data_IF_057290612301
#
_entry.id   IF_057290612301
#
_cell.length_a   1.000
_cell.length_b   1.000
_cell.length_c   1.000
_cell.angle_alpha   90.00
_cell.angle_beta   90.00
_cell.angle_gamma   90.00
#
_symmetry.space_group_name_H-M   'P 1'
#
loop_
_entity.id
_entity.type
_entity.pdbx_description
1 polymer ?
#
# COMPACT_ATOMS: atom_id res chain seq x y z
N UNK A 1 -27.77 6.04 20.49
CA UNK A 1 -27.42 6.24 19.23
C UNK A 1 -27.48 4.67 18.42
N UNK A 2 -27.55 4.96 16.67
CA UNK A 2 -27.43 3.75 15.97
C UNK A 2 -26.05 3.03 15.78
N UNK A 3 -25.49 4.38 15.92
CA UNK A 3 -23.67 4.25 15.32
C UNK A 3 -23.00 4.87 16.04
N UNK A 4 -21.85 4.65 16.24
CA UNK A 4 -20.77 5.63 17.17
C UNK A 4 -19.43 5.90 16.24
N UNK A 5 -18.95 7.10 16.64
CA UNK A 5 -17.88 7.84 15.45
C UNK A 5 -17.08 8.21 16.60
N UNK A 6 -16.20 7.13 16.79
CA UNK A 6 -15.31 7.66 17.65
C UNK A 6 -13.96 8.25 16.56
N UNK A 7 -14.02 9.52 17.13
CA UNK A 7 -12.93 10.07 16.32
C UNK A 7 -11.42 10.36 17.34
N UNK A 8 -10.37 9.41 17.42
CA UNK A 8 -9.42 8.85 18.34
C UNK A 8 -8.10 8.91 17.26
N UNK A 9 -7.24 8.66 18.32
CA UNK A 9 -5.58 8.82 17.72
C UNK A 9 -4.54 9.83 18.46
N UNK A 10 -3.86 9.91 17.77
CA UNK A 10 -2.11 10.73 18.54
C UNK A 10 -2.75 12.29 18.33
N UNK A 11 -2.24 13.20 19.81
CA UNK A 11 -2.47 14.64 19.22
C UNK A 11 -1.29 14.77 19.29
N UNK A 12 -1.05 16.43 19.06
CA UNK A 12 0.32 17.51 18.37
C UNK A 12 1.54 16.97 19.42
N UNK A 13 1.29 16.76 20.30
CA UNK A 13 2.55 16.69 21.27
C UNK A 13 3.08 14.99 21.10
N UNK A 14 2.07 13.99 20.39
CA UNK A 14 3.11 12.54 20.11
C UNK A 14 3.56 12.50 18.89
N UNK A 15 3.25 13.71 18.02
CA UNK A 15 3.71 14.00 16.68
C UNK A 15 5.14 14.80 16.99
N UNK A 16 5.47 15.16 15.28
CA UNK A 16 6.61 16.14 15.10
C UNK A 16 7.81 15.56 14.79
N UNK A 17 8.66 16.58 14.76
CA UNK A 17 10.55 16.50 14.77
C UNK A 17 10.70 16.20 16.40
N UNK A 18 11.69 15.20 16.27
CA UNK A 18 12.02 14.24 17.83
C UNK A 18 10.75 13.73 18.77
N UNK A 19 9.91 13.70 17.94
CA UNK A 19 8.58 12.68 18.70
C UNK A 19 8.56 11.56 18.24
N UNK A 20 9.82 10.40 18.87
CA UNK A 20 9.61 9.37 18.83
C UNK A 20 8.93 8.63 19.46
N UNK A 21 8.04 7.30 18.95
CA UNK A 21 6.99 6.58 20.23
C UNK A 21 7.99 5.10 19.94
N UNK A 22 7.81 4.14 21.25
CA UNK A 22 8.74 3.29 21.15
C UNK A 22 6.82 2.21 20.96
N UNK A 23 6.01 2.53 21.50
CA UNK A 23 5.03 1.56 21.41
C UNK A 23 4.20 2.53 20.47
N UNK A 24 3.97 2.47 18.91
CA UNK A 24 2.87 3.63 17.99
C UNK A 24 1.70 2.95 18.19
N UNK A 25 1.18 2.86 19.21
CA UNK A 25 -0.24 2.39 19.56
C UNK A 25 -1.29 3.57 19.53
N UNK A 26 -2.39 3.24 19.34
CA UNK A 26 -3.67 4.39 19.86
C UNK A 26 -3.71 4.76 21.68
N UNK A 27 -3.13 5.91 21.89
CA UNK A 27 -3.26 5.92 23.47
C UNK A 27 -4.14 4.89 24.43
N UNK A 28 -3.65 4.47 25.47
CA UNK A 28 -4.17 3.44 26.08
C UNK A 28 -5.81 4.00 26.89
N UNK A 29 -5.88 5.25 27.15
CA UNK A 29 -6.82 5.75 27.70
C UNK A 29 -7.82 5.71 26.25
N UNK A 30 -7.80 5.81 25.40
CA UNK A 30 -8.75 5.88 24.37
C UNK A 30 -8.58 4.20 23.79
N UNK A 31 -7.81 3.41 23.61
CA UNK A 31 -7.89 2.11 23.37
C UNK A 31 -9.32 1.38 24.22
N UNK A 32 -8.72 1.67 25.70
CA UNK A 32 -9.82 1.33 26.67
C UNK A 32 -11.14 1.67 26.30
N UNK A 33 -11.58 3.18 26.05
CA UNK A 33 -12.83 3.67 25.25
C UNK A 33 -13.26 2.82 24.84
N UNK A 34 -12.89 2.92 23.10
CA UNK A 34 -12.91 2.33 22.52
C UNK A 34 -13.08 0.70 22.27
N UNK A 35 -12.53 0.01 23.19
CA UNK A 35 -12.80 -1.67 23.84
C UNK A 35 -14.20 -1.31 24.15
N UNK A 36 -14.64 -0.53 25.04
CA UNK A 36 -15.81 -0.23 25.94
C UNK A 36 -16.98 0.05 25.09
N UNK A 37 -17.09 1.03 24.12
CA UNK A 37 -18.06 1.38 22.54
C UNK A 37 -18.49 -0.16 21.94
N UNK A 38 -17.25 -0.83 21.57
CA UNK A 38 -17.23 -2.06 21.08
C UNK A 38 -18.63 -2.91 21.95
N UNK A 39 -18.04 -3.38 23.17
CA UNK A 39 -18.61 -3.57 23.84
C UNK A 39 -20.40 -3.56 24.23
N UNK A 40 -20.76 -2.26 23.23
CA UNK A 40 -21.86 -2.13 23.76
C UNK A 40 -22.97 -2.41 22.70
N UNK A 41 -22.22 -3.70 21.56
CA UNK A 41 -22.88 -4.06 20.42
C UNK A 41 -23.10 -2.98 19.30
N UNK A 42 -23.07 -1.95 19.24
CA UNK A 42 -23.29 -0.69 18.14
C UNK A 42 -22.17 -0.96 17.39
N UNK A 43 -22.48 -0.81 15.97
CA UNK A 43 -21.35 -0.32 15.33
C UNK A 43 -20.50 1.09 15.35
N UNK A 44 -19.17 0.69 15.11
CA UNK A 44 -18.28 1.76 15.17
C UNK A 44 -17.41 1.83 14.13
N UNK A 45 -17.15 3.00 14.25
CA UNK A 45 -16.96 3.85 12.71
C UNK A 45 -15.26 4.18 13.97
N UNK A 46 -14.01 4.28 13.37
CA UNK A 46 -12.94 5.13 13.93
C UNK A 46 -12.77 5.87 12.81
N UNK A 47 -12.54 7.20 12.90
CA UNK A 47 -11.33 8.29 12.42
C UNK A 47 -9.97 8.60 13.07
N UNK A 48 -9.17 7.98 12.37
CA UNK A 48 -7.74 7.66 13.16
C UNK A 48 -7.49 9.36 12.64
N UNK A 49 -6.51 9.63 13.59
CA UNK A 49 -5.67 10.41 13.52
C UNK A 49 -4.35 10.69 14.07
N UNK A 50 -3.48 10.37 13.05
CA UNK A 50 -2.46 10.34 13.34
C UNK A 50 -0.90 10.53 12.52
N UNK A 51 0.25 10.96 12.75
CA UNK A 51 1.16 11.13 11.97
C UNK A 51 2.27 10.15 11.65
N UNK A 52 1.75 8.90 11.89
CA UNK A 52 2.57 7.99 11.40
C UNK A 52 1.35 6.26 11.66
N UNK A 53 2.09 5.38 10.58
CA UNK A 53 1.63 4.15 10.79
C UNK A 53 1.26 3.60 12.40
N UNK A 54 0.43 3.66 12.87
CA UNK A 54 0.20 2.69 14.32
C UNK A 54 -0.12 1.16 13.68
N UNK A 55 0.23 0.54 15.10
CA UNK A 55 0.25 -0.82 15.16
C UNK A 55 -2.04 -0.86 15.46
N UNK A 56 -2.44 -1.23 14.37
CA UNK A 56 -3.86 -1.44 14.67
C UNK A 56 -4.75 -2.84 14.52
N UNK A 57 -3.81 -3.84 14.95
CA UNK A 57 -4.08 -5.92 14.44
C UNK A 57 -5.49 -5.74 15.40
N UNK A 58 -5.61 -4.63 16.43
CA UNK A 58 -7.16 -5.56 17.25
C UNK A 58 -8.17 -4.79 17.14
N UNK A 59 -7.85 -3.35 16.52
CA UNK A 59 -8.92 -2.37 15.87
C UNK A 59 -9.29 -2.82 14.58
N UNK A 60 -8.80 -3.74 13.34
CA UNK A 60 -8.74 -4.24 12.12
C UNK A 60 -9.75 -5.70 12.96
N UNK A 61 -9.47 -6.25 13.64
CA UNK A 61 -10.18 -7.52 13.82
C UNK A 61 -11.76 -6.86 14.60
N UNK A 62 -11.96 -6.11 14.90
CA UNK A 62 -13.04 -5.78 15.73
C UNK A 62 -13.87 -4.20 14.90
N UNK A 63 -13.34 -3.38 14.71
CA UNK A 63 -13.64 -2.07 14.46
C UNK A 63 -13.94 -2.21 12.56
N UNK A 64 -15.45 -2.43 12.43
CA UNK A 64 -15.83 -2.52 11.14
C UNK A 64 -15.32 -1.55 9.96
N UNK A 65 -14.96 -0.49 10.50
CA UNK A 65 -14.70 0.71 9.36
C UNK A 65 -13.67 2.31 10.15
N UNK A 66 -12.49 2.06 9.58
CA UNK A 66 -11.82 2.78 10.42
C UNK A 66 -12.03 3.60 8.86
N UNK A 67 -11.58 5.16 9.32
CA UNK A 67 -10.60 5.90 8.26
C UNK A 67 -9.16 6.82 8.76
N UNK A 68 -8.07 6.17 8.31
CA UNK A 68 -7.30 6.89 8.54
C UNK A 68 -7.27 8.56 7.91
N UNK A 69 -7.57 9.74 8.76
CA UNK A 69 -7.47 10.77 8.54
C UNK A 69 -6.01 11.92 8.29
N UNK A 70 -5.25 11.06 8.99
CA UNK A 70 -3.77 11.75 9.36
C UNK A 70 -3.60 13.13 10.12
N UNK A 71 -3.25 13.85 9.95
CA UNK A 71 -3.48 15.58 10.61
C UNK A 71 -4.22 16.49 9.29
N UNK A 72 -5.54 16.66 9.32
CA UNK A 72 -5.74 16.96 8.19
C UNK A 72 -6.25 18.76 8.35
N UNK A 73 -6.06 20.09 7.84
CA UNK A 73 -5.95 21.13 8.14
C UNK A 73 -7.36 21.47 7.96
N UNK A 74 -7.49 22.75 8.04
CA UNK A 74 -8.98 23.22 8.45
C UNK A 74 -9.97 22.98 7.82
N UNK A 75 -9.94 22.53 6.53
CA UNK A 75 -11.57 21.87 6.13
C UNK A 75 -11.46 20.36 6.79
N UNK A 76 -11.30 19.83 7.99
CA UNK A 76 -10.95 18.49 8.20
C UNK A 76 -12.40 17.68 8.28
N UNK A 77 -13.44 19.07 9.33
CA UNK A 77 -15.11 18.36 9.26
C UNK A 77 -14.99 18.34 8.79
N UNK A 78 -15.67 19.39 7.14
CA UNK A 78 -16.31 19.12 6.20
C UNK A 78 -15.93 17.68 5.68
N UNK A 79 -14.08 17.42 4.85
CA UNK A 79 -13.87 16.64 4.36
C UNK A 79 -14.13 14.83 5.61
N UNK A 80 -14.38 14.56 6.51
CA UNK A 80 -14.20 14.09 7.14
C UNK A 80 -15.91 13.49 7.20
N UNK A 81 -16.56 14.46 6.91
CA UNK A 81 -18.22 14.00 6.92
C UNK A 81 -18.52 14.09 5.82
N UNK A 82 -18.25 14.26 4.94
CA UNK A 82 -18.64 13.96 3.35
C UNK A 82 -17.84 12.46 3.06
N UNK A 83 -17.05 11.92 3.63
CA UNK A 83 -16.62 10.70 3.22
C UNK A 83 -17.58 9.62 4.18
N UNK A 84 -17.73 9.92 5.78
CA UNK A 84 -18.74 9.45 6.54
C UNK A 84 -19.78 9.37 5.89
N UNK A 85 -20.94 10.31 5.89
CA UNK A 85 -22.08 10.20 4.98
C UNK A 85 -22.03 10.20 3.14
N UNK A 86 -21.16 9.51 2.46
CA UNK A 86 -21.31 9.11 1.39
C UNK A 86 -21.36 10.30 0.12
N UNK A 87 -21.05 11.37 0.25
CA UNK A 87 -21.45 12.46 -0.48
C UNK A 87 -19.71 12.36 -1.13
N UNK A 88 -18.89 12.02 -0.36
CA UNK A 88 -17.49 11.16 -1.39
C UNK A 88 -17.32 10.27 -1.08
N UNK A 89 -16.90 9.28 -2.40
CA UNK A 89 -16.18 8.33 -2.64
C UNK A 89 -14.72 8.52 -1.99
N UNK A 90 -13.56 7.31 -1.34
CA UNK A 90 -12.44 7.75 -0.93
C UNK A 90 -11.85 7.06 -2.02
N UNK A 91 -11.02 7.85 -1.94
CA UNK A 91 -10.01 7.17 -3.01
C UNK A 91 -8.39 6.96 -2.64
N UNK A 92 -8.10 7.56 -1.51
CA UNK A 92 -6.83 7.85 -1.01
C UNK A 92 -6.48 6.81 -0.60
N UNK A 93 -4.89 6.91 -0.91
CA UNK A 93 -4.07 5.64 -1.04
C UNK A 93 -2.85 5.85 0.46
N UNK A 94 -2.73 4.87 1.55
CA UNK A 94 -1.53 5.09 2.47
C UNK A 94 -0.34 5.19 1.72
N UNK A 95 0.74 6.03 2.21
CA UNK A 95 1.84 6.79 1.92
C UNK A 95 3.03 5.86 2.68
N UNK A 96 2.96 4.70 3.50
CA UNK A 96 3.13 3.94 4.64
C UNK A 96 2.45 2.69 4.57
N UNK A 97 3.51 1.23 4.88
CA UNK A 97 2.82 0.11 5.95
C UNK A 97 2.60 0.19 7.21
N UNK A 98 1.43 -0.28 7.14
CA UNK A 98 1.21 -0.41 8.59
C UNK A 98 1.48 -2.03 9.08
N UNK A 99 2.23 -1.84 10.62
CA UNK A 99 2.68 -2.92 10.86
C UNK A 99 1.60 -3.64 11.66
N UNK A 100 1.45 -4.95 11.55
CA UNK A 100 0.83 -5.75 12.81
C UNK A 100 1.25 -5.88 14.32
N UNK A 101 2.19 -5.74 14.40
CA UNK A 101 3.14 -5.22 15.81
C UNK A 101 4.41 -4.35 15.65
N UNK A 102 4.79 -3.79 16.83
CA UNK A 102 6.14 -3.56 16.77
C UNK A 102 7.46 -4.05 16.90
N UNK A 103 7.62 -5.16 16.83
CA UNK A 103 8.51 -6.18 15.76
C UNK A 103 8.88 -5.91 14.80
N UNK A 104 8.21 -5.56 13.79
CA UNK A 104 7.85 -5.33 12.56
C UNK A 104 8.48 -4.04 11.78
N UNK A 105 8.93 -3.07 13.08
CA UNK A 105 9.16 -2.18 12.40
C UNK A 105 10.71 -1.99 12.28
N UNK A 106 11.14 -1.47 11.27
CA UNK A 106 10.89 -0.66 10.39
C UNK A 106 10.24 -1.59 9.23
N UNK A 107 8.68 -1.34 8.50
CA UNK A 107 8.52 -2.43 7.34
C UNK A 107 8.42 -1.70 6.37
N UNK A 108 8.97 -1.83 5.30
CA UNK A 108 9.16 -1.30 3.60
C UNK A 108 8.75 -2.45 2.91
N UNK A 109 7.41 -1.44 2.05
CA UNK A 109 7.38 -2.44 1.02
C UNK A 109 8.59 -2.67 -0.06
N UNK A 110 9.48 -2.05 0.28
CA UNK A 110 10.28 -1.97 -1.09
C UNK A 110 12.03 -2.70 -0.24
N UNK A 111 11.81 -3.34 0.71
CA UNK A 111 12.75 -4.14 1.47
C UNK A 111 13.93 -4.87 0.34
N UNK A 112 15.05 -5.18 1.10
CA UNK A 112 15.35 -6.20 0.53
C UNK A 112 15.99 -7.63 0.53
N UNK A 113 15.75 -8.45 -0.16
CA UNK A 113 15.99 -10.22 -0.10
C UNK A 113 17.23 -10.22 0.83
N UNK A 114 16.95 -11.04 2.09
CA UNK A 114 17.74 -11.83 2.78
C UNK A 114 18.42 -13.02 2.16
N UNK A 115 19.48 -13.43 2.66
CA UNK A 115 20.18 -14.80 1.97
C UNK A 115 19.13 -16.08 2.60
N UNK A 116 17.72 -16.00 2.92
CA UNK A 116 16.81 -17.33 2.63
C UNK A 116 15.60 -16.28 3.03
N UNK A 117 15.35 -15.64 2.07
CA UNK A 117 13.71 -15.22 1.91
C UNK A 117 12.75 -16.51 2.11
N UNK A 118 11.34 -15.87 2.76
CA UNK A 118 10.01 -16.09 2.37
C UNK A 118 10.02 -16.77 0.89
N UNK A 119 9.10 -17.48 0.42
CA UNK A 119 8.55 -17.24 -1.16
C UNK A 119 7.42 -16.20 -1.03
N UNK A 120 6.82 -16.18 0.51
CA UNK A 120 5.79 -15.13 0.20
C UNK A 120 5.71 -14.61 1.80
N UNK A 121 5.38 -13.43 1.99
CA UNK A 121 5.45 -12.12 3.25
C UNK A 121 4.31 -12.55 4.34
N UNK A 122 3.28 -13.47 3.34
CA UNK A 122 2.04 -13.90 4.14
C UNK A 122 2.31 -15.32 4.80
N UNK A 123 3.33 -15.67 4.22
CA UNK A 123 3.34 -17.15 5.06
C UNK A 123 3.60 -17.22 6.33
N UNK A 124 3.30 -18.27 7.06
CA UNK A 124 3.18 -18.52 8.37
C UNK A 124 5.31 -18.66 8.64
N UNK A 125 5.42 -19.37 9.75
CA UNK A 125 6.65 -19.43 9.98
C UNK A 125 7.05 -20.78 9.25
N UNK A 126 8.32 -20.94 9.06
CA UNK A 126 8.84 -21.45 7.98
C UNK A 126 10.38 -21.79 8.91
N UNK A 127 10.83 -22.72 9.23
CA UNK A 127 12.09 -23.33 9.94
C UNK A 127 13.57 -22.72 9.02
N UNK A 128 14.47 -22.46 9.24
CA UNK A 128 15.49 -21.19 8.55
C UNK A 128 15.65 -20.73 7.73
N UNK A 129 14.18 -19.95 7.09
CA UNK A 129 13.77 -18.91 5.86
C UNK A 129 14.05 -17.72 7.34
N UNK A 130 13.79 -16.57 6.64
CA UNK A 130 13.84 -15.03 7.19
C UNK A 130 12.34 -14.83 7.39
N UNK A 131 11.93 -15.10 8.92
CA UNK A 131 10.51 -15.18 8.97
C UNK A 131 10.45 -14.81 10.43
N UNK A 132 9.45 -14.47 10.99
CA UNK A 132 9.12 -13.71 12.66
C UNK A 132 8.21 -15.90 12.81
N UNK A 133 8.16 -15.58 13.91
CA UNK A 133 7.98 -17.18 14.83
C UNK A 133 6.25 -17.30 15.02
N UNK A 134 6.32 -16.14 15.26
CA UNK A 134 4.45 -15.54 16.14
C UNK A 134 3.78 -14.37 14.97
N UNK A 135 4.08 -14.00 14.19
CA UNK A 135 3.81 -13.17 13.18
C UNK A 135 4.05 -13.25 11.71
N UNK A 136 2.79 -13.38 10.62
CA UNK A 136 3.73 -13.09 9.06
C UNK A 136 4.39 -11.92 8.90
N UNK A 137 5.70 -11.96 8.10
CA UNK A 137 6.25 -10.80 7.30
C UNK A 137 5.34 -9.77 6.82
N UNK A 138 4.30 -10.06 6.06
CA UNK A 138 3.62 -8.96 5.37
C UNK A 138 2.86 -8.30 6.66
N UNK A 139 2.92 -6.74 6.29
CA UNK A 139 2.22 -5.32 6.95
C UNK A 139 0.61 -5.72 7.36
N UNK A 140 0.10 -5.11 8.45
CA UNK A 140 -1.46 -5.58 8.32
C UNK A 140 -1.79 -4.47 7.02
N UNK A 141 -1.46 -3.04 6.88
CA UNK A 141 -1.83 -2.73 5.60
C UNK A 141 -0.82 -2.20 4.70
N UNK A 142 -0.50 -2.62 3.86
CA UNK A 142 0.33 -2.63 2.97
C UNK A 142 0.77 -1.14 1.89
N UNK A 143 2.25 -1.08 1.73
CA UNK A 143 1.82 0.34 0.99
C UNK A 143 1.18 0.45 0.11
N UNK A 144 0.32 1.55 -0.61
CA UNK A 144 -1.04 1.97 -1.80
C UNK A 144 -1.73 1.39 -1.03
N UNK A 145 -2.40 0.62 -0.01
CA UNK A 145 -3.59 0.17 0.39
C UNK A 145 -4.73 0.97 0.53
N UNK A 146 -6.19 0.75 0.22
CA UNK A 146 -7.00 2.08 0.62
C UNK A 146 -7.97 1.42 -0.26
N UNK A 147 -9.39 1.61 0.65
CA UNK A 147 -10.57 0.84 0.41
C UNK A 147 -11.56 1.72 -0.40
N UNK A 148 -12.62 1.51 -1.07
CA UNK A 148 -13.21 2.89 -1.86
C UNK A 148 -14.81 1.95 -1.87
N UNK A 149 -15.83 2.74 -1.93
CA UNK A 149 -17.32 2.26 -1.68
C UNK A 149 -17.75 1.93 -3.11
N UNK A 150 -16.73 1.64 -4.07
CA UNK A 150 -17.18 0.50 -5.28
C UNK A 150 -15.79 -0.14 -5.21
N UNK A 151 -16.35 -0.91 -6.04
CA UNK A 151 -14.67 -2.42 -5.90
C UNK A 151 -14.66 -2.10 -7.82
N UNK A 152 -12.87 -2.82 -7.83
CA UNK A 152 -12.44 -2.93 -8.58
C UNK A 152 -11.61 -4.20 -9.22
N UNK A 153 -12.22 -4.42 -10.63
CA UNK A 153 -11.35 -5.15 -10.99
C UNK A 153 -10.10 -5.46 -12.24
N UNK A 154 -8.93 -5.56 -11.89
CA UNK A 154 -7.85 -5.21 -12.63
C UNK A 154 -7.35 -6.74 -13.68
N UNK A 155 -7.85 -6.66 -14.61
CA UNK A 155 -7.05 -7.12 -15.63
C UNK A 155 -5.84 -8.04 -16.08
N UNK A 156 -5.29 -8.54 -17.07
CA UNK A 156 -4.15 -9.10 -17.35
C UNK A 156 -3.27 -7.98 -17.47
N UNK A 157 -1.18 -7.99 -17.58
CA UNK A 157 -1.06 -6.76 -18.36
C UNK A 157 -0.60 -7.11 -19.63
N UNK A 158 -0.24 -6.48 -20.77
CA UNK A 158 -0.35 -6.59 -21.48
C UNK A 158 1.10 -5.36 -22.32
N UNK A 159 2.33 -5.67 -22.15
CA UNK A 159 3.15 -5.75 -22.80
C UNK A 159 3.99 -5.25 -23.91
N UNK A 160 3.94 -4.26 -24.60
CA UNK A 160 4.39 -3.91 -26.03
C UNK A 160 5.62 -4.65 -27.04
N UNK A 161 6.48 -5.26 -26.04
CA UNK A 161 7.24 -6.19 -26.15
C UNK A 161 7.78 -6.88 -24.93
N UNK A 162 8.21 -8.09 -25.47
CA UNK A 162 9.20 -9.13 -24.30
C UNK A 162 10.21 -8.68 -23.97
N UNK A 163 11.12 -8.22 -25.02
CA UNK A 163 12.48 -7.79 -24.95
C UNK A 163 12.54 -6.72 -25.36
N UNK A 164 13.10 -5.48 -24.38
CA UNK A 164 14.18 -4.25 -25.07
C UNK A 164 15.45 -3.78 -25.21
N UNK A 165 15.85 -2.99 -26.03
CA UNK A 165 17.60 -2.87 -25.93
C UNK A 165 17.63 -2.25 -24.63
N UNK A 166 18.98 -1.87 -24.24
CA UNK A 166 19.35 -1.34 -23.12
C UNK A 166 18.91 -0.01 -23.50
N UNK A 167 18.83 0.95 -24.33
CA UNK A 167 18.14 1.94 -24.66
C UNK A 167 16.59 2.50 -25.05
N UNK A 168 16.00 1.40 -24.81
CA UNK A 168 14.67 1.33 -25.15
C UNK A 168 13.57 1.86 -24.46
N UNK A 169 12.20 1.58 -24.68
CA UNK A 169 11.15 1.48 -23.65
C UNK A 169 10.20 0.76 -23.67
N UNK A 170 9.61 0.33 -23.32
CA UNK A 170 8.31 -0.35 -23.03
C UNK A 170 7.43 -0.08 -22.87
N UNK A 171 5.69 -0.21 -23.22
CA UNK A 171 4.36 0.23 -22.60
C UNK A 171 4.20 -0.88 -22.34
N UNK A 172 3.29 -0.62 -20.41
CA UNK A 172 2.75 -1.61 -20.08
C UNK A 172 1.16 -1.27 -20.27
N UNK A 173 0.24 -1.88 -20.54
CA UNK A 173 -1.39 -1.95 -20.18
C UNK A 173 -1.92 -3.17 -19.50
N UNK A 174 -3.14 -2.10 -19.27
CA UNK A 174 -3.82 -2.95 -18.16
C UNK A 174 -5.15 -2.48 -18.35
N UNK A 175 -6.36 -3.12 -18.08
CA UNK A 175 -7.44 -3.01 -18.15
C UNK A 175 -8.29 -2.80 -16.87
N UNK A 176 -8.43 -1.80 -16.75
CA UNK A 176 -9.15 -1.95 -14.87
C UNK A 176 -10.93 -1.16 -15.00
N UNK A 177 -11.60 -2.09 -14.30
CA UNK A 177 -13.01 -2.34 -14.09
C UNK A 177 -13.57 -1.90 -12.40
N UNK A 178 -14.83 -0.79 -12.79
CA UNK A 178 -15.73 -0.61 -12.10
C UNK A 178 -16.50 -2.01 -11.67
N UNK A 179 -16.37 -2.84 -10.49
CA UNK A 179 -17.43 -3.83 -10.65
C UNK A 179 -18.73 -3.35 -9.88
N UNK A 180 -18.52 -2.26 -8.84
CA UNK A 180 -19.48 -1.67 -8.00
C UNK A 180 -20.54 -1.22 -8.59
N UNK A 181 -21.04 -0.15 -7.73
CA UNK A 181 -22.39 0.09 -7.92
C UNK A 181 -22.23 1.71 -8.14
N UNK A 182 -21.17 2.27 -7.26
CA UNK A 182 -20.86 3.78 -7.74
C UNK A 182 -19.79 4.05 -8.47
N UNK A 183 -19.95 5.64 -8.97
CA UNK A 183 -18.97 5.74 -9.32
C UNK A 183 -17.76 5.81 -8.51
N UNK A 184 -16.48 5.95 -9.11
CA UNK A 184 -15.09 6.17 -7.94
C UNK A 184 -13.73 6.64 -8.43
N UNK A 185 -13.14 6.62 -7.68
CA UNK A 185 -11.45 6.92 -8.52
C UNK A 185 -10.31 5.67 -7.77
N UNK A 186 -9.83 4.89 -8.86
CA UNK A 186 -8.84 4.34 -8.66
C UNK A 186 -7.38 4.80 -8.85
N UNK A 187 -6.51 4.74 -7.78
CA UNK A 187 -5.29 4.71 -8.10
C UNK A 187 -4.48 3.71 -8.61
N UNK A 188 -4.29 3.22 -9.59
CA UNK A 188 -2.99 2.14 -10.02
C UNK A 188 -1.67 2.36 -10.11
N UNK A 189 -1.39 1.31 -9.86
CA UNK A 189 0.00 1.38 -9.38
C UNK A 189 0.83 0.79 -9.93
N UNK A 190 2.10 1.38 -10.43
CA UNK A 190 3.28 -0.01 -11.24
C UNK A 190 4.31 0.31 -10.38
N UNK A 191 4.84 -0.94 -10.63
CA UNK A 191 5.86 -1.14 -9.80
C UNK A 191 6.72 -2.05 -10.38
N UNK A 192 8.39 -1.98 -10.37
CA UNK A 192 9.20 -3.00 -10.95
C UNK A 192 10.31 -3.69 -10.19
N UNK A 193 10.60 -4.61 -10.56
CA UNK A 193 11.54 -5.59 -9.70
C UNK A 193 12.13 -6.01 -10.65
N UNK A 194 13.79 -5.81 -10.54
CA UNK A 194 14.57 -6.34 -11.25
C UNK A 194 14.73 -7.65 -10.60
N UNK A 195 15.23 -8.76 -11.22
CA UNK A 195 15.25 -10.45 -10.43
C UNK A 195 16.57 -10.50 -10.01
N UNK A 196 17.49 -10.25 -11.44
CA UNK A 196 18.93 -10.36 -10.83
C UNK A 196 19.66 -9.00 -11.37
N UNK A 197 20.61 -8.46 -10.44
CA UNK A 197 22.07 -6.78 -11.04
C UNK A 197 22.85 -7.37 -9.87
N UNK A 198 24.45 -6.58 -10.19
CA UNK A 198 25.26 -7.05 -9.63
C UNK A 198 25.24 -6.24 -8.13
N UNK A 199 24.21 -5.48 -7.83
CA UNK A 199 24.01 -5.42 -6.23
C UNK A 199 22.51 -5.70 -6.13
N UNK A 200 22.19 -5.73 -4.90
CA UNK A 200 21.23 -6.29 -4.14
C UNK A 200 20.25 -4.88 -4.34
N UNK A 201 18.82 -5.45 -5.25
CA UNK A 201 17.86 -4.47 -5.47
C UNK A 201 16.91 -4.66 -4.58
N UNK A 202 15.75 -3.85 -4.46
CA UNK A 202 15.09 -3.93 -3.53
C UNK A 202 13.67 -5.27 -4.18
N UNK A 203 12.89 -5.72 -3.65
CA UNK A 203 11.94 -6.61 -3.69
C UNK A 203 10.72 -5.96 -5.23
N UNK A 204 10.95 -4.51 -5.13
CA UNK A 204 9.88 -4.29 -5.95
C UNK A 204 10.14 -2.66 -5.64
N UNK A 205 9.82 -1.60 -6.77
CA UNK A 205 10.34 0.02 -6.46
C UNK A 205 8.74 0.55 -7.35
N UNK A 206 7.78 1.34 -6.60
CA UNK A 206 6.74 1.90 -7.06
C UNK A 206 7.60 3.10 -8.08
N UNK A 207 7.37 2.78 -9.25
CA UNK A 207 7.90 3.81 -10.44
C UNK A 207 7.04 4.92 -11.51
N UNK A 208 5.42 4.15 -10.93
CA UNK A 208 4.80 5.48 -11.34
C UNK A 208 3.26 5.29 -10.80
N UNK A 209 2.53 5.48 -11.20
CA UNK A 209 0.77 5.80 -10.68
C UNK A 209 -0.12 6.64 -11.76
N UNK A 210 -1.33 6.02 -11.32
CA UNK A 210 -1.99 6.79 -12.39
C UNK A 210 -3.53 6.96 -11.65
N UNK A 211 -4.18 7.75 -11.20
CA UNK A 211 -5.38 7.81 -10.47
C UNK A 211 -6.72 7.75 -12.16
N UNK A 212 -7.79 7.15 -12.46
CA UNK A 212 -8.60 7.41 -13.05
C UNK A 212 -9.68 6.78 -12.57
N UNK A 213 -10.82 7.87 -12.74
CA UNK A 213 -12.09 7.85 -12.13
C UNK A 213 -13.05 6.87 -13.19
N UNK A 214 -13.79 6.12 -12.61
CA UNK A 214 -14.40 5.34 -13.37
C UNK A 214 -15.73 5.23 -13.02
N UNK A 215 -17.04 5.31 -14.09
CA UNK A 215 -18.98 5.37 -13.88
C UNK A 215 -19.08 3.67 -13.29
N UNK A 216 -20.10 3.53 -12.41
CA UNK A 216 -20.71 1.94 -12.27
C UNK A 216 -20.31 1.19 -13.44
N UNK A 217 -19.79 -0.20 -13.76
CA UNK A 217 -19.72 -0.83 -15.00
C UNK A 217 -18.53 -0.34 -15.55
N UNK A 218 -18.08 0.62 -16.10
CA UNK A 218 -16.98 1.16 -16.52
C UNK A 218 -15.75 0.37 -16.62
N UNK A 219 -15.12 0.40 -17.79
CA UNK A 219 -13.57 -0.26 -18.01
C UNK A 219 -12.24 0.56 -18.66
N UNK A 220 -11.65 0.77 -18.11
CA UNK A 220 -10.50 1.69 -19.13
C UNK A 220 -9.12 1.38 -18.93
N UNK A 221 -8.84 1.04 -19.99
CA UNK A 221 -7.51 0.98 -20.33
C UNK A 221 -6.30 1.62 -19.62
N UNK A 222 -5.68 1.40 -18.78
CA UNK A 222 -4.52 2.48 -18.18
C UNK A 222 -2.89 1.77 -19.09
N UNK A 223 -2.53 2.54 -19.25
CA UNK A 223 -1.40 2.64 -19.63
C UNK A 223 -0.23 3.53 -19.19
N UNK A 224 1.00 2.71 -19.00
CA UNK A 224 2.26 3.45 -18.59
C UNK A 224 3.53 3.11 -20.11
N UNK A 225 4.36 4.10 -19.54
CA UNK A 225 5.85 4.02 -20.29
C UNK A 225 6.66 3.66 -19.17
N UNK A 226 7.25 2.92 -19.79
CA UNK A 226 8.71 2.16 -18.61
C UNK A 226 9.49 2.64 -19.21
N UNK A 227 10.67 3.05 -19.24
CA UNK A 227 11.86 3.88 -19.92
C UNK A 227 12.80 2.95 -19.18
N UNK A 228 14.46 3.18 -19.90
CA UNK A 228 15.33 2.51 -19.52
C UNK A 228 16.05 3.53 -17.53
N UNK A 229 15.50 4.66 -17.70
CA UNK A 229 15.90 5.38 -16.80
C UNK A 229 14.89 5.23 -15.34
N UNK A 230 13.54 4.62 -15.68
CA UNK A 230 12.95 3.57 -14.60
C UNK A 230 13.61 2.28 -14.16
N UNK A 231 14.85 2.11 -14.69
CA UNK A 231 15.11 0.52 -14.65
C UNK A 231 16.36 0.75 -13.48
N UNK A 232 17.24 1.81 -13.85
CA UNK A 232 18.87 2.66 -13.91
C UNK A 232 18.54 2.21 -12.28
N UNK A 233 20.25 2.27 -11.31
CA UNK A 233 20.61 2.14 -10.24
C UNK A 233 21.66 2.71 -9.82
N UNK A 234 22.37 2.51 -8.68
CA UNK A 234 23.42 2.74 -8.25
C UNK A 234 23.94 1.08 -8.22
N UNK A 235 25.49 1.45 -9.00
CA UNK A 235 26.20 -0.27 -8.70
C UNK A 235 27.39 0.02 -7.92
N UNK A 236 27.95 -0.87 -7.78
CA UNK A 236 29.53 -1.01 -6.80
C UNK A 236 30.36 0.59 -7.00
N UNK A 237 30.44 0.46 -8.16
CA UNK A 237 31.47 1.44 -8.59
C UNK A 237 30.54 3.29 -9.11
N UNK A 238 29.53 3.41 -8.19
CA UNK A 238 29.05 4.25 -8.05
C UNK A 238 28.04 4.61 -9.62
N UNK A 239 28.19 4.19 -10.25
CA UNK A 239 27.62 4.47 -11.75
C UNK A 239 26.11 4.02 -11.84
N UNK A 240 25.65 5.12 -12.71
CA UNK A 240 23.72 4.88 -12.41
C UNK A 240 23.88 4.58 -13.99
N UNK A 241 23.38 3.21 -13.49
CA UNK A 241 23.51 2.30 -14.74
C UNK A 241 21.99 1.38 -14.85
N UNK A 242 21.35 0.85 -16.35
CA UNK A 242 20.93 0.06 -16.22
C UNK A 242 21.73 -1.45 -16.55
N UNK A 243 21.36 -2.61 -15.94
CA UNK A 243 21.66 -3.56 -16.67
C UNK A 243 20.76 -4.61 -17.36
N UNK A 244 21.86 -5.23 -18.33
CA UNK A 244 21.13 -6.25 -18.83
C UNK A 244 20.39 -7.65 -17.96
N UNK A 245 18.89 -7.72 -18.79
CA UNK A 245 18.61 -8.59 -17.53
C UNK A 245 16.96 -8.96 -17.80
N UNK A 246 16.48 -9.99 -16.26
CA UNK A 246 14.49 -9.69 -16.38
C UNK A 246 14.39 -8.96 -15.56
N UNK A 247 13.02 -8.25 -15.81
CA UNK A 247 12.71 -7.79 -14.70
C UNK A 247 10.89 -8.06 -14.91
N UNK A 248 10.52 -7.57 -13.74
CA UNK A 248 8.87 -7.96 -13.24
C UNK A 248 8.55 -6.61 -13.29
N UNK A 249 7.20 -6.58 -14.47
CA UNK A 249 5.85 -5.41 -14.02
C UNK A 249 4.99 -5.70 -13.67
N UNK A 250 4.72 -5.37 -12.60
CA UNK A 250 3.75 -5.59 -11.53
C UNK A 250 2.58 -4.37 -10.97
N UNK A 251 1.36 -4.71 -11.42
CA UNK A 251 0.49 -3.55 -11.46
C UNK A 251 -0.49 -3.65 -10.65
N UNK A 252 -0.69 -2.90 -9.79
CA UNK A 252 -2.22 -3.43 -8.92
C UNK A 252 -2.16 -1.93 -8.28
N UNK A 253 -3.92 -2.43 -6.96
CA UNK A 253 -4.03 -1.21 -6.11
C UNK A 253 -3.07 -0.75 -4.70
N UNK A 254 -1.97 -1.56 -5.00
CA UNK A 254 -1.02 -1.57 -3.68
C UNK A 254 0.14 -2.62 -3.66
N UNK A 255 0.84 -2.41 -2.60
CA UNK A 255 2.01 -3.21 -3.35
C UNK A 255 2.41 -4.78 -2.99
N UNK A 256 1.17 -5.18 -2.25
CA UNK A 256 0.28 -6.82 -1.88
C UNK A 256 0.19 -7.33 -3.41
N UNK A 257 -1.39 -6.64 -3.55
CA UNK A 257 -1.70 -7.20 -4.68
C UNK A 257 -2.31 -6.78 -5.84
N UNK A 258 -1.10 -7.21 -6.84
CA UNK A 258 -0.61 -6.84 -7.76
C UNK A 258 -0.38 -8.09 -9.03
N UNK A 259 -0.84 -8.08 -10.26
CA UNK A 259 -0.54 -8.59 -11.42
C UNK A 259 1.06 -8.73 -11.53
N UNK A 260 1.55 -9.49 -12.45
CA UNK A 260 2.48 -9.51 -13.05
C UNK A 260 2.97 -10.01 -14.46
N UNK A 261 3.25 -9.29 -15.30
CA UNK A 261 4.53 -9.80 -16.32
C UNK A 261 6.06 -9.43 -16.23
N UNK A 262 6.26 -10.16 -17.51
CA UNK A 262 7.90 -10.13 -17.38
C UNK A 262 8.41 -9.78 -18.81
N UNK A 263 9.72 -8.98 -18.58
CA UNK A 263 10.20 -8.66 -20.16
C UNK A 263 11.77 -8.98 -19.37
N UNK A 264 12.73 -8.79 -21.04
CA UNK A 264 14.08 -8.84 -20.80
C UNK A 264 14.83 -7.50 -21.31
N UNK A 265 15.52 -7.14 -20.48
CA UNK A 265 16.51 -6.03 -21.67
C UNK A 265 17.96 -6.79 -22.18
N UNK A 266 18.08 -6.35 -23.25
CA UNK A 266 19.10 -6.95 -24.14
C UNK A 266 19.83 -6.13 -23.72
N UNK A 267 21.47 -6.74 -24.11
CA UNK A 267 22.69 -5.99 -24.55
C UNK A 267 23.09 -4.67 -25.64
#
# INVERSE_FOLDING_TARGET
>A
SDIIIAALGENINMNGEGASRSEPDIPEPQQKLLKALVKTGKPVVLVLFTGRPLVLSWEDEHIPAILNAWFLGVQAGPAIADVLFGDANPSGKITASFPRNVGQLPIHYNHKNTGRPQESDDAGYVRFKSNYIDVVNAPLYPFGFGLSYTTYEYGEITLSSKTIPINGKLTAKINIKNTGKRSGKETVQLYIRDVYSTATRPVKELKAFKQVALEAGESREVTFEITVDDLKYYNHDLQYVCEPGDFEVLIGPNSRDLKMSMFTVLQ
#
